data_IF_620627427887
#
_entry.id   IF_620627427887
#
_cell.length_a   1.000
_cell.length_b   1.000
_cell.length_c   1.000
_cell.angle_alpha   90.00
_cell.angle_beta   90.00
_cell.angle_gamma   90.00
#
_symmetry.space_group_name_H-M   'P 1'
#
loop_
_entity.id
_entity.type
_entity.pdbx_description
1 polymer ?
#
# COMPACT_ATOMS: atom_id res chain seq x y z
N UNK A 1 6.80 -22.15 -8.05
CA UNK A 1 5.78 -21.29 -7.13
C UNK A 1 4.08 -21.41 -8.13
N UNK A 2 3.96 -21.97 -8.86
CA UNK A 2 2.77 -22.80 -9.55
C UNK A 2 1.77 -23.35 -8.31
N UNK A 3 3.06 -24.02 -7.10
CA UNK A 3 1.84 -24.82 -6.19
C UNK A 3 1.35 -24.07 -5.07
N UNK A 4 1.87 -22.78 -4.91
CA UNK A 4 1.60 -21.60 -4.31
C UNK A 4 -0.23 -21.47 -4.18
N UNK A 5 -0.58 -21.94 -3.17
CA UNK A 5 -2.67 -21.61 -2.89
C UNK A 5 -3.26 -20.59 -3.70
N UNK A 6 -2.04 -19.48 -3.71
CA UNK A 6 -2.77 -18.35 -4.12
C UNK A 6 -2.43 -18.05 -5.53
N UNK A 7 -1.28 -19.29 -6.31
CA UNK A 7 -1.47 -18.64 -7.74
C UNK A 7 -2.39 -20.50 -8.17
N UNK A 8 -2.63 -21.26 -7.41
CA UNK A 8 -3.48 -22.27 -7.88
C UNK A 8 -5.40 -21.90 -7.93
N UNK A 9 -5.12 -21.00 -7.02
CA UNK A 9 -6.92 -20.17 -7.02
C UNK A 9 -7.44 -19.69 -8.14
N UNK A 10 -5.75 -19.01 -8.69
CA UNK A 10 -5.81 -18.26 -9.81
C UNK A 10 -6.03 -18.75 -10.99
N UNK A 11 -5.27 -19.80 -10.87
CA UNK A 11 -5.27 -20.65 -12.30
C UNK A 11 -6.50 -21.23 -12.85
N UNK A 12 -7.12 -21.79 -11.12
CA UNK A 12 -8.95 -21.92 -11.92
C UNK A 12 -9.68 -20.83 -12.16
N UNK A 13 -9.43 -19.35 -11.97
CA UNK A 13 -10.39 -18.74 -11.63
C UNK A 13 -10.02 -17.90 -13.55
N UNK A 14 -8.47 -18.04 -13.53
CA UNK A 14 -8.07 -17.67 -14.89
C UNK A 14 -7.26 -16.36 -14.61
N UNK A 15 -6.09 -16.90 -14.84
CA UNK A 15 -4.65 -15.79 -14.40
C UNK A 15 -4.76 -15.23 -15.65
N UNK A 16 -4.20 -14.11 -16.23
CA UNK A 16 -3.41 -13.41 -17.65
C UNK A 16 -1.96 -13.87 -17.35
N UNK A 17 -1.55 -13.78 -18.75
CA UNK A 17 -0.02 -13.88 -18.30
C UNK A 17 0.76 -12.89 -18.30
N UNK A 18 0.32 -11.98 -18.27
CA UNK A 18 1.13 -10.57 -17.68
C UNK A 18 0.49 -10.56 -16.22
N UNK A 19 -0.50 -11.55 -15.58
CA UNK A 19 -0.25 -10.89 -14.05
C UNK A 19 0.70 -12.13 -13.82
N UNK A 20 0.91 -13.57 -14.14
CA UNK A 20 1.76 -14.60 -13.91
C UNK A 20 3.46 -14.23 -14.16
N UNK A 21 3.69 -13.29 -15.42
CA UNK A 21 4.87 -13.08 -15.45
C UNK A 21 5.42 -11.59 -14.13
N UNK A 22 4.76 -10.93 -14.03
CA UNK A 22 4.31 -10.34 -13.22
C UNK A 22 5.09 -10.26 -11.65
N UNK A 23 4.74 -11.33 -11.35
CA UNK A 23 5.34 -12.09 -9.93
C UNK A 23 6.75 -12.66 -10.13
N UNK A 24 6.68 -13.39 -11.37
CA UNK A 24 8.31 -13.57 -11.90
C UNK A 24 9.40 -12.46 -11.30
N UNK A 25 8.93 -11.41 -12.54
CA UNK A 25 9.88 -10.25 -12.37
C UNK A 25 10.08 -9.25 -11.50
N UNK A 26 9.07 -9.38 -10.33
CA UNK A 26 9.28 -8.90 -9.20
C UNK A 26 10.38 -9.64 -8.31
N UNK A 27 9.91 -10.78 -8.36
CA UNK A 27 10.87 -12.01 -7.48
C UNK A 27 12.55 -11.70 -8.09
N UNK A 28 12.48 -11.49 -9.80
CA UNK A 28 13.66 -11.47 -10.42
C UNK A 28 14.58 -10.27 -9.94
N UNK A 29 13.61 -9.00 -10.15
CA UNK A 29 14.34 -7.57 -9.30
C UNK A 29 14.73 -7.45 -7.81
N UNK A 30 13.89 -8.34 -7.24
CA UNK A 30 14.37 -8.21 -5.87
C UNK A 30 15.68 -8.97 -5.67
N UNK A 31 15.85 -10.48 -6.16
CA UNK A 31 17.23 -11.31 -6.03
C UNK A 31 18.22 -10.37 -6.80
N UNK A 32 18.05 -9.74 -7.83
CA UNK A 32 18.72 -8.50 -8.57
C UNK A 32 19.65 -7.74 -8.02
N UNK A 33 18.52 -6.89 -6.78
CA UNK A 33 18.70 -5.92 -6.10
C UNK A 33 19.58 -5.96 -5.01
N UNK A 34 19.48 -7.84 -4.81
CA UNK A 34 20.02 -8.04 -3.40
C UNK A 34 21.55 -8.02 -3.83
N UNK A 35 21.87 -9.25 -4.78
CA UNK A 35 23.11 -9.22 -5.68
C UNK A 35 23.70 -7.74 -5.50
N UNK A 36 23.50 -7.14 -6.05
CA UNK A 36 24.07 -5.89 -6.82
C UNK A 36 24.04 -4.67 -6.50
N UNK A 37 22.89 -4.23 -4.87
CA UNK A 37 22.88 -3.07 -4.74
C UNK A 37 22.89 -3.55 -2.71
N UNK A 38 23.01 -4.67 -2.52
CA UNK A 38 22.82 -4.91 -1.18
C UNK A 38 21.59 -4.88 -0.84
N UNK A 39 20.57 -4.68 -1.36
CA UNK A 39 19.57 -4.94 -0.90
C UNK A 39 18.56 -5.96 -0.23
N UNK A 40 18.06 -5.88 1.59
CA UNK A 40 17.86 -7.00 1.89
C UNK A 40 16.77 -7.25 2.24
N UNK A 41 15.77 -5.69 2.05
CA UNK A 41 14.82 -5.71 2.76
C UNK A 41 13.62 -5.31 1.20
N UNK A 42 12.27 -5.64 1.34
CA UNK A 42 11.17 -5.23 0.23
C UNK A 42 10.30 -4.81 1.12
N UNK A 43 9.44 -4.06 1.05
CA UNK A 43 8.43 -3.37 1.81
C UNK A 43 7.07 -2.49 0.71
N UNK A 44 6.20 -3.35 1.21
CA UNK A 44 5.01 -2.97 0.21
C UNK A 44 3.12 -2.76 0.84
N UNK A 45 2.33 -2.45 0.42
CA UNK A 45 0.94 -2.77 0.74
C UNK A 45 1.06 -4.20 1.15
N UNK A 46 -0.23 -4.63 1.64
CA UNK A 46 -0.50 -6.05 1.94
C UNK A 46 -0.79 -6.95 0.78
N UNK A 47 -1.51 -6.52 -0.27
CA UNK A 47 -1.86 -7.19 -1.57
C UNK A 47 -0.23 -7.75 -2.28
N UNK A 48 0.70 -7.10 -2.00
CA UNK A 48 2.20 -7.55 -3.06
C UNK A 48 2.55 -8.65 -1.95
N UNK A 49 2.05 -9.24 -0.85
CA UNK A 49 2.55 -10.37 -0.12
C UNK A 49 3.29 -11.39 -0.95
N UNK A 50 2.52 -11.76 -1.67
CA UNK A 50 2.78 -12.91 -2.44
C UNK A 50 4.09 -12.99 -3.88
N UNK A 51 3.72 -11.68 -3.70
CA UNK A 51 4.74 -11.18 -5.11
C UNK A 51 6.54 -10.95 -4.34
N UNK A 52 6.37 -10.72 -3.04
CA UNK A 52 7.33 -10.71 -2.41
C UNK A 52 8.19 -11.78 -1.53
N UNK A 53 6.75 -12.63 -1.11
CA UNK A 53 7.35 -13.89 -0.64
C UNK A 53 8.10 -14.74 -1.73
N UNK A 54 7.91 -14.93 -3.11
CA UNK A 54 8.30 -15.35 -4.25
C UNK A 54 10.21 -14.86 -4.43
N UNK A 55 10.02 -13.50 -4.40
CA UNK A 55 11.60 -12.85 -4.62
C UNK A 55 12.33 -13.29 -3.26
N UNK A 56 11.70 -13.45 -1.87
CA UNK A 56 12.24 -13.99 -0.73
C UNK A 56 13.06 -15.53 -1.00
N UNK A 57 12.03 -16.14 -1.89
CA UNK A 57 12.12 -17.92 -1.87
C UNK A 57 13.38 -17.77 -2.82
N UNK A 58 12.95 -16.63 -4.31
CA UNK A 58 14.57 -16.82 -5.14
C UNK A 58 15.50 -16.26 -4.46
N UNK A 59 15.61 -15.50 -4.01
CA UNK A 59 17.17 -15.34 -3.50
C UNK A 59 17.86 -16.41 -2.18
N UNK A 60 16.54 -16.94 -1.38
CA UNK A 60 17.22 -18.11 -0.84
C UNK A 60 17.48 -19.28 -1.84
N UNK A 61 16.94 -19.64 -2.77
CA UNK A 61 16.95 -21.09 -3.71
C UNK A 61 18.38 -20.32 -4.65
N UNK A 62 18.55 -19.51 -5.55
CA UNK A 62 19.44 -18.85 -6.58
C UNK A 62 20.78 -18.24 -5.60
N UNK A 63 20.88 -18.45 -4.53
CA UNK A 63 22.08 -16.96 -3.89
C UNK A 63 22.23 -17.83 -2.07
N UNK A 64 21.75 -18.38 -1.92
CA UNK A 64 21.35 -18.82 -0.43
C UNK A 64 21.28 -17.86 0.38
N UNK A 65 20.84 -16.62 -0.04
CA UNK A 65 21.16 -15.17 0.89
C UNK A 65 19.60 -15.21 1.59
N UNK A 66 19.25 -14.69 3.08
CA UNK A 66 18.24 -14.59 3.56
C UNK A 66 17.82 -12.85 3.00
N UNK A 67 16.46 -13.06 3.08
CA UNK A 67 15.86 -11.13 2.89
C UNK A 67 14.73 -11.37 3.74
N UNK A 68 14.57 -10.06 3.26
CA UNK A 68 12.97 -9.87 4.58
C UNK A 68 12.14 -9.26 3.86
N UNK A 69 10.50 -9.20 4.58
CA UNK A 69 9.72 -8.42 4.05
C UNK A 69 8.92 -7.96 5.29
N UNK A 70 8.31 -7.19 4.65
CA UNK A 70 7.70 -6.29 5.31
C UNK A 70 6.19 -5.75 4.79
N UNK A 71 5.18 -5.90 4.95
CA UNK A 71 4.04 -5.33 4.27
C UNK A 71 3.23 -4.47 5.31
N UNK A 72 2.24 -3.41 4.76
CA UNK A 72 1.23 -2.90 5.49
C UNK A 72 -0.18 -2.69 4.97
N UNK A 73 -0.92 -2.47 5.87
CA UNK A 73 -2.01 -2.67 5.64
C UNK A 73 -2.84 -1.42 4.43
N UNK A 74 -3.21 -1.73 3.42
CA UNK A 74 -3.78 -0.90 2.34
C UNK A 74 -4.65 0.43 2.64
N UNK A 75 -4.47 1.28 2.68
CA UNK A 75 -5.32 2.49 2.81
C UNK A 75 -6.71 2.40 2.05
N UNK A 76 -7.37 2.43 2.37
CA UNK A 76 -8.90 1.88 1.88
C UNK A 76 -9.94 2.93 2.17
N UNK A 77 -11.30 3.15 1.57
CA UNK A 77 -11.87 4.07 2.18
C UNK A 77 -13.11 3.18 2.60
N UNK A 78 -14.41 3.51 3.66
CA UNK A 78 -15.25 2.83 3.78
C UNK A 78 -15.54 1.80 3.33
N UNK A 79 -16.00 2.14 1.76
CA UNK A 79 -17.15 0.87 1.00
C UNK A 79 -15.56 0.24 0.66
N UNK A 80 -14.07 -0.01 1.28
CA UNK A 80 -13.05 -0.85 1.07
C UNK A 80 -12.64 -0.43 -0.78
N UNK A 81 -12.84 0.54 -1.26
CA UNK A 81 -12.06 0.85 -2.36
C UNK A 81 -10.70 0.99 -2.23
N UNK A 82 -9.63 1.38 -2.93
CA UNK A 82 -8.40 2.09 -2.70
C UNK A 82 -8.63 3.42 -2.52
N UNK A 83 -7.63 4.14 -1.44
CA UNK A 83 -7.58 5.50 -1.27
C UNK A 83 -7.43 6.11 -2.42
N UNK A 84 -7.05 7.36 -2.67
CA UNK A 84 -6.56 8.37 -3.76
C UNK A 84 -7.35 8.00 -5.42
N UNK A 85 -8.39 7.46 -5.43
CA UNK A 85 -9.16 7.47 -6.17
C UNK A 85 -10.35 7.73 -5.97
N UNK A 86 -10.97 9.12 -6.69
CA UNK A 86 -11.92 9.82 -6.63
C UNK A 86 -12.99 10.14 -8.65
N UNK A 87 -13.94 9.68 -8.47
CA UNK A 87 -14.55 9.67 -9.74
C UNK A 87 -13.84 8.80 -11.11
N UNK A 88 -12.88 8.21 -10.29
CA UNK A 88 -12.06 7.47 -11.72
C UNK A 88 -10.73 8.15 -12.01
N UNK A 89 -10.41 9.09 -11.19
CA UNK A 89 -9.47 10.11 -11.47
C UNK A 89 -8.22 9.70 -9.93
N UNK A 90 -7.46 9.72 -10.33
CA UNK A 90 -6.02 9.83 -9.13
C UNK A 90 -5.83 10.71 -8.84
N UNK A 91 -5.51 10.99 -7.22
CA UNK A 91 -5.01 12.85 -6.80
C UNK A 91 -3.62 12.21 -7.11
N UNK A 92 -2.78 13.16 -7.43
CA UNK A 92 -1.58 13.03 -7.22
C UNK A 92 -0.53 14.26 -6.88
N UNK A 93 0.21 14.02 -6.47
CA UNK A 93 1.06 15.30 -5.54
C UNK A 93 1.65 16.04 -6.36
N UNK A 94 1.90 15.64 -7.94
CA UNK A 94 2.34 16.68 -9.17
C UNK A 94 1.08 17.68 -9.24
N UNK A 95 1.58 19.33 -8.76
CA UNK A 95 0.95 20.26 -8.65
C UNK A 95 -0.33 20.62 -10.36
N UNK A 96 0.35 19.99 -11.46
CA UNK A 96 0.18 20.76 -12.64
C UNK A 96 -1.04 18.92 -13.20
N UNK A 97 -1.14 18.25 -12.41
CA UNK A 97 -1.88 17.07 -12.16
C UNK A 97 -3.34 17.33 -11.34
N UNK A 98 -3.10 17.80 -10.18
CA UNK A 98 -4.00 17.81 -9.22
C UNK A 98 -3.46 19.15 -8.21
N UNK A 99 -4.45 20.12 -8.64
CA UNK A 99 -4.14 21.59 -7.84
C UNK A 99 -3.99 21.50 -6.21
N UNK A 100 -3.63 22.37 -5.38
CA UNK A 100 -3.67 22.16 -4.14
C UNK A 100 -5.23 22.58 -3.57
N UNK A 101 -6.14 23.49 -4.23
CA UNK A 101 -7.15 23.05 -4.02
C UNK A 101 -8.04 22.09 -4.28
N UNK A 102 -7.96 21.02 -5.68
CA UNK A 102 -8.29 19.91 -5.20
C UNK A 102 -7.83 18.66 -4.42
N UNK A 103 -6.33 18.86 -4.20
CA UNK A 103 -6.01 18.22 -2.68
C UNK A 103 -6.77 18.64 -1.32
N UNK A 104 -6.84 20.09 -1.18
CA UNK A 104 -7.24 20.28 0.01
C UNK A 104 -8.92 19.67 0.30
N UNK A 105 -9.28 20.00 -1.13
CA UNK A 105 -10.77 19.46 -1.23
C UNK A 105 -10.77 17.81 -1.12
N UNK A 106 -10.03 16.55 -1.57
CA UNK A 106 -10.30 15.57 -1.45
C UNK A 106 -10.55 15.09 0.05
N UNK A 107 -8.75 15.42 0.80
CA UNK A 107 -9.61 15.73 2.37
C UNK A 107 -10.26 15.91 3.35
N UNK A 108 -10.86 17.21 2.78
CA UNK A 108 -11.70 17.97 3.89
C UNK A 108 -13.01 16.97 3.64
N UNK A 109 -13.22 16.32 2.50
CA UNK A 109 -14.13 15.52 2.44
C UNK A 109 -14.06 14.03 2.50
N UNK A 110 -12.94 13.82 3.19
CA UNK A 110 -12.79 12.11 3.68
C UNK A 110 -13.90 11.75 5.14
N UNK A 111 -14.24 10.52 4.76
CA UNK A 111 -15.20 10.08 5.05
C UNK A 111 -14.98 10.04 7.01
N UNK A 112 -15.30 10.14 7.97
CA UNK A 112 -15.11 10.57 9.00
C UNK A 112 -14.73 9.64 10.25
N UNK A 113 -15.21 8.24 9.58
CA UNK A 113 -14.54 7.54 9.58
C UNK A 113 -13.22 6.99 9.44
N UNK A 114 -12.64 7.31 8.29
CA UNK A 114 -11.56 6.96 7.79
C UNK A 114 -10.17 8.22 8.26
N UNK A 115 -11.06 9.35 8.90
CA UNK A 115 -9.50 10.03 9.10
C UNK A 115 -8.59 9.74 10.22
N UNK A 116 -8.68 8.90 10.95
CA UNK A 116 -7.70 8.98 11.89
C UNK A 116 -6.73 8.09 11.32
N UNK A 117 -7.70 7.29 10.78
CA UNK A 117 -6.57 6.61 10.03
C UNK A 117 -5.88 7.00 8.78
N UNK A 118 -6.21 8.07 8.24
CA UNK A 118 -5.23 8.52 7.14
C UNK A 118 -4.17 9.94 8.02
N UNK A 119 -4.76 10.40 9.15
CA UNK A 119 -3.70 10.74 10.06
C UNK A 119 -2.30 10.15 10.51
N UNK A 120 -2.68 8.72 10.89
CA UNK A 120 -1.76 7.57 11.27
C UNK A 120 -0.84 7.33 10.23
N UNK A 121 -1.39 7.28 8.78
CA UNK A 121 -0.57 7.10 7.50
C UNK A 121 0.52 7.81 6.61
N UNK A 122 -0.09 9.25 6.78
CA UNK A 122 -0.20 10.31 6.20
C UNK A 122 0.51 11.48 6.72
N UNK A 123 0.66 11.53 8.22
CA UNK A 123 1.70 12.44 8.32
C UNK A 123 2.37 12.25 9.50
N UNK A 124 3.20 13.06 10.14
CA UNK A 124 4.33 12.63 10.86
C UNK A 124 3.96 13.48 12.57
N UNK A 125 2.73 13.22 12.74
CA UNK A 125 2.17 13.56 14.02
C UNK A 125 2.27 12.60 14.79
N UNK A 126 2.91 12.71 15.98
CA UNK A 126 3.00 12.01 16.98
C UNK A 126 1.47 11.23 17.56
N UNK A 127 1.83 10.20 18.18
CA UNK A 127 0.34 9.09 18.65
C UNK A 127 -0.40 10.59 19.71
N UNK A 128 -0.06 10.86 20.87
CA UNK A 128 -0.26 12.43 21.61
C UNK A 128 -1.15 13.09 20.62
N UNK A 129 -0.60 13.53 19.63
CA UNK A 129 -1.32 14.55 18.95
C UNK A 129 -2.77 13.77 18.13
N UNK A 130 -2.71 13.14 17.72
CA UNK A 130 -3.04 11.97 16.96
C UNK A 130 -4.31 11.57 17.83
N UNK A 131 -4.26 11.17 18.83
CA UNK A 131 -5.44 10.82 20.13
C UNK A 131 -6.15 12.11 20.59
N UNK A 132 -5.47 13.47 20.39
CA UNK A 132 -6.15 14.40 20.86
C UNK A 132 -7.30 14.93 20.05
N UNK A 133 -6.68 14.99 18.72
CA UNK A 133 -7.38 15.36 17.23
C UNK A 133 -8.32 14.06 17.27
N UNK A 134 -8.30 12.99 17.85
CA UNK A 134 -9.43 11.65 17.77
C UNK A 134 -10.45 12.13 18.57
N UNK A 135 -10.39 12.41 20.08
CA UNK A 135 -10.98 12.98 21.17
C UNK A 135 -11.63 14.31 20.30
N UNK A 136 -11.24 15.26 19.72
CA UNK A 136 -11.68 16.75 19.28
C UNK A 136 -12.75 16.32 18.32
N UNK A 137 -12.38 14.82 17.03
CA UNK A 137 -13.04 14.55 16.44
C UNK A 137 -14.73 13.89 16.30
N UNK A 138 -14.54 13.13 18.24
CA UNK A 138 -15.37 12.38 18.05
C UNK A 138 -16.35 13.21 19.13
N UNK A 139 -16.22 14.07 19.39
CA UNK A 139 -16.56 15.74 20.21
C UNK A 139 -17.50 16.01 19.22
N UNK A 140 -17.22 16.99 18.39
CA UNK A 140 -17.40 17.64 17.04
C UNK A 140 -17.12 17.44 16.01
N UNK A 141 -17.35 16.25 15.17
CA UNK A 141 -17.08 15.97 13.82
C UNK A 141 -17.36 16.99 12.79
N UNK A 142 -18.19 17.79 12.90
CA UNK A 142 -18.59 18.56 11.98
C UNK A 142 -17.76 19.70 11.76
N UNK A 143 -17.06 19.98 13.30
CA UNK A 143 -15.70 21.01 12.75
C UNK A 143 -14.19 20.89 11.71
N UNK A 144 -14.48 19.40 11.50
CA UNK A 144 -13.22 18.48 10.62
C UNK A 144 -12.42 18.64 10.81
N UNK A 145 -11.79 19.17 12.46
CA UNK A 145 -9.76 19.22 12.63
C UNK A 145 -8.99 18.16 12.54
N UNK A 146 -9.51 17.28 12.10
CA UNK A 146 -8.74 15.93 11.71
C UNK A 146 -8.92 15.42 10.63
N UNK A 147 -9.63 16.36 9.52
CA UNK A 147 -9.32 16.73 8.24
C UNK A 147 -7.85 17.34 7.21
#
# INVERSE_FOLDING_TARGET
MLSKDIVARRLEQGITYTEFSYMIMQALDFWWLNQNKGVTMQVAGQDQWGNITAGIELCRRKSNKEVYAFTMPLLTKSDGTKFGKTNGKAVWLDINKTSAYEMYQFFINSEDNKVIDYLKFLTFLSKEEIEELEAKHKEAPHLREAH
#
